data_IF_309197278946
#
_entry.id   IF_309197278946
#
_cell.length_a   1.000
_cell.length_b   1.000
_cell.length_c   1.000
_cell.angle_alpha   90.00
_cell.angle_beta   90.00
_cell.angle_gamma   90.00
#
_symmetry.space_group_name_H-M   'P 1'
#
loop_
_entity.id
_entity.type
_entity.pdbx_description
1 polymer ?
#
# COMPACT_ATOMS: atom_id res chain seq x y z
N UNK A 1 -8.06 -5.48 5.64
CA UNK A 1 -7.38 -3.99 6.40
C UNK A 1 -8.54 -2.53 6.07
N UNK A 2 -8.08 -2.14 6.89
CA UNK A 2 -8.61 -0.99 7.02
C UNK A 2 -8.62 0.09 5.70
N UNK A 3 -9.54 1.19 5.47
CA UNK A 3 -9.20 2.19 4.50
C UNK A 3 -7.98 2.97 4.82
N UNK A 4 -7.46 2.89 5.63
CA UNK A 4 -6.31 3.84 6.40
C UNK A 4 -5.09 2.88 6.74
N UNK A 5 -5.11 1.27 6.50
CA UNK A 5 -4.00 0.68 5.76
C UNK A 5 -3.66 0.63 4.36
N UNK A 6 -4.53 0.86 3.76
CA UNK A 6 -4.59 0.52 2.02
C UNK A 6 -4.19 2.19 2.08
N UNK A 7 -4.50 3.35 2.50
CA UNK A 7 -3.46 4.54 2.62
C UNK A 7 -2.37 4.79 2.97
N UNK A 8 -1.84 4.42 4.54
CA UNK A 8 -0.88 3.97 4.21
C UNK A 8 0.49 2.86 3.39
N UNK A 9 -0.65 2.01 2.93
CA UNK A 9 0.64 1.11 2.21
C UNK A 9 0.82 1.94 0.75
N UNK A 10 -0.17 2.47 0.70
CA UNK A 10 0.03 3.07 -1.17
C UNK A 10 0.67 4.50 -0.97
N UNK A 11 0.53 5.19 0.22
CA UNK A 11 1.96 6.09 0.55
C UNK A 11 3.22 5.37 0.40
N UNK A 12 3.34 4.79 1.66
CA UNK A 12 4.91 4.40 1.65
C UNK A 12 5.44 3.31 0.04
N UNK A 13 4.18 2.92 -0.20
CA UNK A 13 4.81 2.21 -1.91
C UNK A 13 5.36 3.68 -2.46
N UNK A 14 4.39 4.51 -2.83
CA UNK A 14 4.92 5.71 -3.39
C UNK A 14 5.73 6.61 -3.04
N UNK A 15 5.98 6.37 -2.16
CA UNK A 15 7.20 7.23 -1.48
C UNK A 15 9.30 6.44 -1.28
N UNK A 16 8.25 5.51 -0.96
CA UNK A 16 9.86 4.09 -1.15
C UNK A 16 10.08 3.36 -1.81
N UNK A 17 9.03 3.06 -2.92
CA UNK A 17 9.41 1.98 -3.52
C UNK A 17 9.56 2.70 -5.07
N UNK A 18 9.76 1.46 -5.67
CA UNK A 18 10.27 1.93 -7.31
C UNK A 18 9.56 2.47 -8.44
N UNK A 19 9.69 2.72 -9.39
CA UNK A 19 8.15 2.96 -10.72
C UNK A 19 7.10 2.02 -10.38
N UNK A 20 7.66 0.39 -10.26
CA UNK A 20 6.39 -0.64 -10.63
C UNK A 20 5.73 -0.48 -9.17
N UNK A 21 6.36 -0.51 -7.83
CA UNK A 21 5.32 -0.20 -6.43
C UNK A 21 4.77 1.15 -6.75
N UNK A 22 5.17 2.24 -7.23
CA UNK A 22 4.23 3.63 -7.53
C UNK A 22 2.87 3.49 -8.42
N UNK A 23 3.02 2.35 -9.43
CA UNK A 23 2.26 2.00 -10.77
C UNK A 23 1.22 1.01 -9.65
N UNK A 24 1.41 0.44 -8.74
CA UNK A 24 0.57 -0.66 -8.19
C UNK A 24 0.05 -0.49 -7.30
N UNK A 25 0.83 1.00 -6.42
CA UNK A 25 -0.01 1.89 -5.67
C UNK A 25 -1.25 2.28 -6.37
N UNK A 26 -0.97 2.98 -7.39
CA UNK A 26 -2.10 3.64 -7.82
C UNK A 26 -3.15 2.76 -8.50
N UNK A 27 -2.94 1.53 -8.81
CA UNK A 27 -3.80 0.90 -9.30
C UNK A 27 -4.64 0.31 -8.07
N UNK A 28 -3.92 0.07 -6.44
CA UNK A 28 -4.91 0.05 -5.21
C UNK A 28 -5.28 0.94 -5.26
N UNK A 29 -5.20 2.27 -5.55
CA UNK A 29 -6.20 3.45 -5.07
C UNK A 29 -6.96 3.65 -6.32
N UNK A 30 -7.39 3.07 -7.59
CA UNK A 30 -8.28 2.54 -8.28
C UNK A 30 -9.16 1.89 -7.99
N UNK A 31 -8.78 0.93 -7.74
CA UNK A 31 -9.94 -0.33 -7.79
C UNK A 31 -10.29 -0.39 -6.45
N UNK A 32 -12.01 -0.87 -6.75
CA UNK A 32 -12.99 -1.18 -6.13
C UNK A 32 -12.30 -2.53 -5.18
N UNK A 33 -13.81 -2.86 -4.28
CA UNK A 33 -12.70 -3.52 -2.92
C UNK A 33 -12.65 -4.84 -2.91
N UNK A 34 -12.73 -5.18 -4.11
CA UNK A 34 -12.86 -6.87 -4.85
C UNK A 34 -11.51 -6.98 -4.98
N UNK A 35 -10.97 -5.93 -6.16
CA UNK A 35 -9.88 -5.72 -6.78
C UNK A 35 -8.55 -5.31 -5.87
N UNK A 36 -8.95 -4.47 -5.23
CA UNK A 36 -7.76 -4.13 -4.20
C UNK A 36 -7.49 -5.87 -3.25
N UNK A 37 -8.39 -5.96 -2.65
CA UNK A 37 -8.12 -7.55 -2.24
C UNK A 37 -7.50 -9.00 -2.91
N UNK A 38 -8.31 -8.90 -4.25
CA UNK A 38 -7.18 -9.44 -5.15
C UNK A 38 -5.70 -9.17 -5.05
N UNK A 39 -5.48 -7.73 -5.19
CA UNK A 39 -4.66 -7.15 -5.71
C UNK A 39 -3.31 -7.61 -4.35
N UNK A 40 -4.18 -7.67 -3.06
CA UNK A 40 -3.02 -7.65 -2.33
C UNK A 40 -2.61 -9.22 -1.70
N UNK A 41 -3.49 -10.42 -1.80
CA UNK A 41 -3.44 -11.72 -1.74
C UNK A 41 -2.46 -12.07 -3.24
N UNK A 42 -1.99 -11.18 -4.44
CA UNK A 42 -1.17 -11.96 -4.92
C UNK A 42 0.23 -10.82 -4.43
N UNK A 43 -0.01 -10.17 -3.84
CA UNK A 43 1.37 -9.38 -2.97
C UNK A 43 1.34 -9.69 -1.72
N UNK A 44 1.54 -10.49 -0.95
CA UNK A 44 1.40 -10.42 0.25
C UNK A 44 2.73 -9.71 0.80
N UNK A 45 4.30 -9.82 0.11
CA UNK A 45 5.69 -9.57 0.94
C UNK A 45 5.19 -7.94 0.54
N UNK A 46 4.37 -7.49 -0.41
CA UNK A 46 4.45 -5.81 -0.45
C UNK A 46 3.69 -5.19 0.63
N UNK A 47 3.05 -6.00 1.52
CA UNK A 47 2.15 -5.46 2.49
C UNK A 47 2.72 -5.80 3.76
N UNK A 48 3.69 -6.30 4.07
CA UNK A 48 4.98 -6.78 4.91
C UNK A 48 5.63 -5.49 4.94
N UNK A 49 6.55 -5.25 3.54
CA UNK A 49 7.11 -4.47 3.11
C UNK A 49 6.86 -2.61 3.17
N UNK A 50 5.23 -2.41 3.00
CA UNK A 50 5.22 -1.36 3.24
C UNK A 50 3.69 -1.07 3.79
N UNK A 51 3.22 -2.15 4.23
CA UNK A 51 1.84 -1.86 5.08
C UNK A 51 1.97 -1.35 6.48
N UNK A 52 1.15 -1.16 6.94
CA UNK A 52 1.01 -0.23 8.12
C UNK A 52 1.72 -0.48 9.38
N UNK A 53 2.79 -1.67 9.60
CA UNK A 53 3.53 -2.09 10.40
C UNK A 53 4.90 -2.23 9.69
N UNK A 54 5.12 -1.89 8.89
CA UNK A 54 6.40 -2.03 7.80
C UNK A 54 7.40 -0.86 8.65
N UNK A 55 8.41 -1.05 8.56
CA UNK A 55 9.52 0.49 8.94
C UNK A 55 9.09 1.70 8.26
N UNK A 56 8.70 1.73 6.91
CA UNK A 56 8.14 2.75 6.38
C UNK A 56 6.93 3.77 6.71
N UNK A 57 5.92 2.49 7.50
CA UNK A 57 4.72 3.39 7.98
C UNK A 57 4.95 4.68 8.99
N UNK A 58 5.58 4.34 9.87
CA UNK A 58 6.14 5.32 11.39
C UNK A 58 6.37 6.85 10.73
N UNK A 59 6.26 7.31 9.51
CA UNK A 59 6.87 8.46 8.88
C UNK A 59 5.55 8.76 7.94
N UNK A 60 4.43 8.11 7.88
CA UNK A 60 2.99 8.45 6.76
C UNK A 60 1.85 9.14 7.76
N UNK A 61 2.10 9.33 9.18
CA UNK A 61 1.34 10.03 9.28
C UNK A 61 1.62 10.77 10.96
N UNK A 62 1.06 12.43 11.00
CA UNK A 62 -0.16 12.65 11.03
C UNK A 62 0.27 14.19 10.95
N UNK A 63 -1.46 14.66 10.31
CA UNK A 63 -1.72 16.15 10.24
C UNK A 63 -2.87 15.51 11.19
#
# INVERSE_FOLDING_TARGET
MTHQDYFVLTETMIRYGGSFMQKLAEAIRAADSDNKQRIIDVYPDVVERYGPNSAFAKNVTTY
#
